data_IF_256039009403
#
_entry.id   IF_256039009403
#
_cell.length_a   1.000
_cell.length_b   1.000
_cell.length_c   1.000
_cell.angle_alpha   90.00
_cell.angle_beta   90.00
_cell.angle_gamma   90.00
#
_symmetry.space_group_name_H-M   'P 1'
#
loop_
_entity.id
_entity.type
_entity.pdbx_description
1 polymer ?
#
# COMPACT_ATOMS: atom_id res chain seq x y z
N UNK A 1 18.15 7.56 -3.59
CA UNK A 1 16.80 6.46 -4.36
C UNK A 1 16.07 6.69 -3.57
N UNK A 2 15.13 6.49 -3.81
CA UNK A 2 13.30 6.84 -3.16
C UNK A 2 13.03 4.86 -2.92
N UNK A 3 12.53 4.85 -1.57
CA UNK A 3 12.01 3.35 -1.64
C UNK A 3 10.30 3.79 -0.86
N UNK A 4 8.99 3.33 -0.87
CA UNK A 4 8.35 3.23 -0.39
C UNK A 4 8.02 1.59 -0.01
N UNK A 5 7.25 2.62 1.41
CA UNK A 5 6.83 1.08 2.57
C UNK A 5 5.18 1.27 3.04
N UNK A 6 4.61 -0.19 2.60
CA UNK A 6 3.47 -0.05 2.61
C UNK A 6 3.67 -0.92 4.22
N UNK A 7 2.81 -0.39 5.06
CA UNK A 7 2.09 -1.14 6.26
C UNK A 7 0.56 -1.26 6.47
N UNK A 8 0.49 -2.43 6.61
CA UNK A 8 -0.82 -3.17 6.74
C UNK A 8 -1.26 -3.96 7.86
N UNK A 9 -2.33 -3.98 8.78
CA UNK A 9 -2.57 -4.09 9.85
C UNK A 9 -3.79 -5.50 9.60
N UNK A 10 -3.04 -6.69 9.81
CA UNK A 10 -4.46 -7.59 9.92
C UNK A 10 -4.40 -8.45 11.32
N UNK A 11 -5.20 -8.67 11.67
CA UNK A 11 -5.43 -9.81 12.99
C UNK A 11 -4.73 -8.80 13.77
N UNK A 12 -4.46 -7.66 14.02
CA UNK A 12 -4.07 -6.78 14.91
C UNK A 12 -2.34 -6.89 14.76
N UNK A 13 -1.70 -7.75 13.64
CA UNK A 13 -0.35 -7.55 13.20
C UNK A 13 0.02 -7.15 12.20
N UNK A 14 0.93 -5.73 12.63
CA UNK A 14 1.24 -4.71 11.94
C UNK A 14 2.26 -5.75 10.48
N UNK A 15 2.24 -5.50 9.66
CA UNK A 15 3.28 -6.10 8.83
C UNK A 15 3.49 -4.99 8.00
N UNK A 16 4.91 -5.03 7.01
CA UNK A 16 6.10 -3.97 6.53
C UNK A 16 6.18 -4.26 5.40
N UNK A 17 6.13 -4.07 3.95
CA UNK A 17 6.64 -4.41 2.84
C UNK A 17 7.13 -3.37 2.28
N UNK A 18 8.38 -3.32 1.56
CA UNK A 18 9.33 -2.39 1.02
C UNK A 18 9.26 -2.45 -0.39
N UNK A 19 9.24 -1.41 -1.39
CA UNK A 19 9.05 -1.11 -2.84
C UNK A 19 10.12 -0.28 -3.38
N UNK A 20 11.10 -0.54 -4.06
CA UNK A 20 12.03 0.18 -4.58
C UNK A 20 11.41 1.29 -5.80
N UNK A 21 10.41 0.80 -6.02
CA UNK A 21 9.60 1.68 -7.13
C UNK A 21 7.92 2.37 -6.90
N UNK A 22 7.76 3.29 -7.15
CA UNK A 22 6.55 4.06 -7.17
C UNK A 22 5.12 2.75 -7.68
N UNK A 23 5.69 1.94 -9.38
CA UNK A 23 4.94 1.66 -10.02
C UNK A 23 4.83 0.07 -9.39
N UNK A 24 5.99 -0.50 -8.90
CA UNK A 24 5.80 -1.99 -7.95
C UNK A 24 4.72 -1.61 -6.51
N UNK A 25 4.92 -0.83 -6.05
CA UNK A 25 3.91 -0.24 -4.99
C UNK A 25 2.67 -0.18 -5.34
N UNK A 26 1.79 0.80 -6.12
CA UNK A 26 0.84 0.74 -7.32
C UNK A 26 -0.05 -0.26 -7.51
N UNK A 27 1.34 -1.59 -8.32
CA UNK A 27 0.76 -2.94 -8.83
C UNK A 27 -0.05 -3.73 -7.68
N UNK A 28 1.04 -3.53 -5.79
CA UNK A 28 0.82 -4.28 -5.12
C UNK A 28 -0.49 -3.96 -4.88
N UNK A 29 -0.64 -2.68 -4.44
CA UNK A 29 -2.07 -1.71 -3.56
C UNK A 29 -3.34 -2.12 -4.52
N UNK A 30 -2.96 -1.85 -6.15
CA UNK A 30 -4.02 -2.37 -6.72
C UNK A 30 -4.42 -3.72 -6.37
N UNK A 31 -3.70 -4.98 -6.79
CA UNK A 31 -4.06 -6.50 -6.60
C UNK A 31 -4.74 -6.54 -5.05
N UNK A 32 -4.21 -6.01 -3.91
CA UNK A 32 -4.79 -5.97 -2.57
C UNK A 32 -6.07 -5.51 -2.32
N UNK A 33 -6.34 -4.24 -3.07
CA UNK A 33 -7.58 -3.93 -3.31
C UNK A 33 -8.79 -4.50 -3.81
N UNK A 34 -8.21 -4.75 -4.80
CA UNK A 34 -8.84 -5.41 -6.22
C UNK A 34 -9.29 -6.68 -5.50
N UNK A 35 -8.65 -7.52 -4.89
CA UNK A 35 -8.96 -8.58 -4.02
C UNK A 35 -9.65 -8.75 -3.00
N UNK A 36 -9.93 -7.51 -2.63
CA UNK A 36 -11.30 -7.13 -1.34
C UNK A 36 -12.20 -7.32 -2.20
N UNK A 37 -12.26 -6.05 -3.48
CA UNK A 37 -13.43 -5.80 -4.14
C UNK A 37 -14.70 -7.09 -4.67
N UNK A 38 -13.49 -8.01 -5.08
CA UNK A 38 -14.09 -9.63 -5.25
C UNK A 38 -14.58 -10.19 -4.31
N UNK A 39 -13.52 -10.27 -3.37
CA UNK A 39 -14.62 -10.51 -2.27
C UNK A 39 -15.46 -10.10 -1.25
N UNK A 40 -15.55 -9.14 -1.65
CA UNK A 40 -16.94 -8.28 -0.64
C UNK A 40 -17.97 -8.33 -2.40
N UNK A 41 -17.75 -8.81 -3.10
CA UNK A 41 -18.94 -8.53 -4.27
C UNK A 41 -19.41 -7.84 -4.82
N UNK A 42 -18.93 -6.53 -4.77
CA UNK A 42 -19.26 -5.03 -5.22
C UNK A 42 -19.59 -4.92 -6.61
N UNK A 43 -18.33 -5.96 -7.94
CA UNK A 43 -18.82 -5.60 -9.13
C UNK A 43 -17.83 -6.29 -9.51
N UNK A 44 -17.64 -6.51 -10.98
CA UNK A 44 -16.99 -6.79 -11.88
C UNK A 44 -15.84 -5.56 -12.32
N UNK A 45 -16.81 -4.65 -12.58
CA UNK A 45 -15.77 -3.71 -12.75
C UNK A 45 -15.19 -2.34 -11.46
N UNK A 46 -13.39 -2.63 -11.54
CA UNK A 46 -12.81 -2.09 -10.78
C UNK A 46 -12.02 -1.10 -11.24
N UNK A 47 -11.95 0.44 -10.18
CA UNK A 47 -11.95 1.33 -10.33
C UNK A 47 -10.78 1.45 -10.74
N UNK A 48 -10.02 2.67 -11.83
CA UNK A 48 -8.79 2.60 -12.39
C UNK A 48 -7.48 2.98 -11.14
N UNK A 49 -8.13 3.80 -10.21
CA UNK A 49 -7.36 4.10 -9.36
C UNK A 49 -7.31 3.02 -8.02
N UNK A 50 -6.32 2.85 -7.42
CA UNK A 50 -5.93 1.67 -5.98
C UNK A 50 -7.02 3.06 -4.99
N UNK A 51 -6.90 4.18 -4.49
CA UNK A 51 -6.89 4.89 -3.92
C UNK A 51 -8.44 4.92 -3.75
N UNK A 52 -9.33 5.11 -4.81
CA UNK A 52 -10.66 5.03 -5.50
C UNK A 52 -11.20 3.82 -4.98
N UNK A 53 -10.82 2.62 -5.29
CA UNK A 53 -11.17 1.61 -4.58
C UNK A 53 -11.19 1.51 -3.01
N UNK A 54 -9.99 2.03 -1.96
CA UNK A 54 -9.96 2.27 -0.84
C UNK A 54 -11.32 3.04 -0.16
N UNK A 55 -11.11 4.23 -1.13
CA UNK A 55 -11.76 5.07 -0.25
C UNK A 55 -13.33 4.42 -0.43
N UNK A 56 -13.91 3.83 -1.62
CA UNK A 56 -15.07 2.79 -1.64
C UNK A 56 -15.73 2.14 -0.58
N UNK A 57 -14.40 1.19 -0.77
CA UNK A 57 -14.01 0.08 0.03
C UNK A 57 -14.50 0.33 1.70
N UNK A 58 -14.01 1.87 2.10
CA UNK A 58 -14.17 2.35 3.48
C UNK A 58 -15.88 2.94 3.71
N UNK A 59 -15.94 3.49 2.46
CA UNK A 59 -17.39 4.24 2.80
C UNK A 59 -18.42 3.14 2.17
N UNK A 60 -18.27 1.77 1.77
CA UNK A 60 -18.92 0.85 1.69
C UNK A 60 -19.10 0.02 3.52
N UNK A 61 -18.09 0.26 4.08
CA UNK A 61 -18.07 0.05 5.22
C UNK A 61 -17.09 -1.73 5.49
N UNK A 62 -16.66 -2.10 3.93
CA UNK A 62 -15.74 -3.23 3.99
C UNK A 62 -14.70 -2.86 4.94
N UNK A 63 -13.91 -1.68 4.78
CA UNK A 63 -12.75 -1.54 5.40
C UNK A 63 -12.64 -0.50 6.75
N UNK A 64 -12.02 -1.41 7.30
CA UNK A 64 -12.04 0.20 8.60
C UNK A 64 -10.61 0.70 8.22
N UNK A 65 -10.37 2.18 9.26
CA UNK A 65 -9.19 3.17 9.61
C UNK A 65 -7.98 2.21 9.53
N UNK A 66 -8.19 0.87 10.37
CA UNK A 66 -6.59 0.34 11.25
C UNK A 66 -6.30 -0.88 9.45
N UNK A 67 -7.39 -1.63 8.78
CA UNK A 67 -7.40 -1.94 7.61
C UNK A 67 -6.74 -1.31 6.03
N UNK A 68 -6.67 -0.02 6.73
CA UNK A 68 -6.16 1.06 5.01
C UNK A 68 -4.55 0.58 5.26
N UNK A 69 -3.84 0.74 4.12
CA UNK A 69 -2.91 0.50 3.93
C UNK A 69 -1.58 1.96 4.19
N UNK A 70 -1.08 1.82 4.75
CA UNK A 70 -0.41 2.92 5.36
C UNK A 70 0.75 3.36 4.07
N UNK A 71 1.07 3.94 3.31
CA UNK A 71 2.28 4.40 2.82
C UNK A 71 2.96 5.41 2.59
N UNK A 72 4.44 4.95 2.88
CA UNK A 72 5.18 5.88 2.95
C UNK A 72 6.46 6.39 1.92
N UNK A 73 6.86 7.68 2.04
CA UNK A 73 8.21 7.52 0.90
C UNK A 73 9.08 7.67 1.90
N UNK A 74 10.17 7.20 1.63
CA UNK A 74 11.43 7.56 2.17
C UNK A 74 12.03 7.64 0.91
N UNK A 75 13.74 8.59 1.22
CA UNK A 75 14.85 8.68 0.53
C UNK A 75 15.54 8.46 1.12
N UNK A 76 16.44 7.38 0.90
CA UNK A 76 18.00 6.73 1.22
C UNK A 76 18.67 7.43 0.83
N UNK A 77 19.33 8.46 1.80
CA UNK A 77 20.43 9.01 1.93
C UNK A 77 21.80 8.14 1.73
N UNK A 78 22.62 7.96 0.65
CA UNK A 78 23.54 7.14 0.81
C UNK A 78 25.14 7.99 1.35
N UNK A 79 25.03 6.84 2.63
CA UNK A 79 25.95 7.62 3.54
C UNK A 79 27.10 7.54 2.50
N UNK A 80 28.11 8.31 2.55
CA UNK A 80 29.37 8.72 1.74
C UNK A 80 29.93 8.52 3.02
N UNK A 81 30.69 7.12 2.87
CA UNK A 81 31.78 7.27 4.08
C UNK A 81 32.66 8.30 4.09
N UNK A 82 32.95 8.86 5.28
CA UNK A 82 34.10 9.60 5.04
C UNK A 82 35.31 8.47 4.63
N UNK A 83 36.17 8.43 3.98
CA UNK A 83 37.58 7.78 3.61
C UNK A 83 38.06 7.70 5.33
N UNK A 84 38.37 7.23 5.97
CA UNK A 84 39.05 7.04 7.01
C UNK A 84 40.45 7.10 6.70
N UNK A 85 41.17 7.93 6.11
CA UNK A 85 42.77 7.25 6.24
C UNK A 85 43.50 7.53 7.00
#
# INVERSE_FOLDING_TARGET
MNIWTITTIAEGKPTVAIFGGAEALESQLRDHYGQIWKDCKIGDDLPSQWDEMQNDLVSMGFLTEEQIAYVQKHKLETSSQPHLR
#
